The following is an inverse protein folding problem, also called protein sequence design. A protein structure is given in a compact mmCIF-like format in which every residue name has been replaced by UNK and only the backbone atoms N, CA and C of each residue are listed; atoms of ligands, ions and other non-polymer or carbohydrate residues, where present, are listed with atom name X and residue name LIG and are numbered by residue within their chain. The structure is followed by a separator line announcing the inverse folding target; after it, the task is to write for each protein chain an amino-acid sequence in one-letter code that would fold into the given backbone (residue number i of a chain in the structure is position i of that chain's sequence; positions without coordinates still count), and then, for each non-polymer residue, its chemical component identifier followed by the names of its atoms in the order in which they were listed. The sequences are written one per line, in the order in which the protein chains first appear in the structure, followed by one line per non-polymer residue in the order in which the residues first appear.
data_IF_049559507708
#
_entry.id   IF_049559507708
#
_cell.length_a   1.000
_cell.length_b   1.000
_cell.length_c   1.000
_cell.angle_alpha   90.00
_cell.angle_beta   90.00
_cell.angle_gamma   90.00
#
_symmetry.space_group_name_H-M   'P 1'
#
loop_
_entity.id
_entity.type
_entity.pdbx_description
1 polymer ?
#
# COMPACT_ATOMS: atom_id res chain seq x y z
N UNK A 1 -86.21 -20.48 98.15
CA UNK A 1 -86.49 -19.32 98.75
C UNK A 1 -86.02 -18.22 97.98
N UNK A 2 -86.51 -17.66 97.15
CA UNK A 2 -86.89 -15.79 96.76
C UNK A 2 -84.88 -15.34 97.30
N UNK A 3 -84.10 -14.33 97.23
CA UNK A 3 -84.68 -13.10 96.37
C UNK A 3 -83.59 -12.45 95.52
N UNK A 4 -83.95 -12.09 94.82
CA UNK A 4 -83.78 -11.30 93.38
C UNK A 4 -82.25 -10.58 93.06
N UNK A 5 -82.25 -9.94 91.99
CA UNK A 5 -81.30 -9.27 91.13
C UNK A 5 -81.25 -7.95 90.54
N UNK A 6 -80.19 -7.72 90.60
CA UNK A 6 -80.00 -6.56 89.69
C UNK A 6 -78.92 -5.36 90.47
N UNK A 7 -77.74 -5.52 89.13
CA UNK A 7 -77.68 -4.16 88.10
C UNK A 7 -76.50 -4.27 87.74
N UNK A 8 -77.15 -4.42 86.40
CA UNK A 8 -75.94 -4.16 85.28
C UNK A 8 -75.53 -2.95 84.71
N UNK A 9 -74.74 -2.51 85.20
CA UNK A 9 -73.94 -1.08 84.72
C UNK A 9 -73.17 -1.30 82.90
N UNK A 10 -73.93 -1.15 82.69
CA UNK A 10 -72.97 -0.62 80.79
C UNK A 10 -71.98 0.29 81.43
N UNK A 11 -70.94 -0.64 81.30
CA UNK A 11 -70.10 0.60 80.49
C UNK A 11 -69.78 1.07 79.10
N UNK A 12 -70.32 2.65 78.91
CA UNK A 12 -69.37 3.38 78.00
C UNK A 12 -68.33 3.43 77.69
N UNK A 13 -68.37 2.59 76.46
CA UNK A 13 -66.91 2.96 75.70
C UNK A 13 -66.79 3.89 74.86
N UNK A 14 -67.08 4.89 75.15
CA UNK A 14 -66.94 6.30 74.27
C UNK A 14 -65.76 6.94 74.72
N UNK A 15 -65.17 7.54 74.84
CA UNK A 15 -63.90 8.11 74.67
C UNK A 15 -62.95 7.69 75.26
N UNK A 16 -61.10 7.16 74.69
CA UNK A 16 -60.34 6.83 74.98
C UNK A 16 -59.07 7.17 74.14
N UNK A 17 -59.81 8.15 73.40
CA UNK A 17 -58.62 8.90 72.52
C UNK A 17 -59.03 10.30 72.39
N UNK A 18 -58.92 11.19 73.91
CA UNK A 18 -58.23 12.42 73.70
C UNK A 18 -56.68 12.38 73.99
N UNK A 19 -56.04 12.53 72.60
CA UNK A 19 -54.84 12.31 72.06
C UNK A 19 -54.24 13.78 73.11
N UNK A 20 -53.39 13.60 74.26
CA UNK A 20 -52.83 14.03 74.68
C UNK A 20 -51.85 15.73 74.17
N UNK A 21 -52.22 16.83 74.25
CA UNK A 21 -51.38 17.98 73.71
C UNK A 21 -50.09 17.42 73.56
N UNK A 22 -49.06 16.80 73.65
CA UNK A 22 -47.75 16.11 74.06
C UNK A 22 -47.71 15.40 72.59
N UNK A 23 -49.12 14.48 72.45
CA UNK A 23 -48.74 13.91 71.09
C UNK A 23 -49.02 14.45 69.88
N UNK A 24 -49.96 15.67 69.74
CA UNK A 24 -49.92 16.73 68.88
C UNK A 24 -48.45 17.55 68.37
N UNK A 25 -48.05 18.00 69.40
CA UNK A 25 -46.76 18.65 69.24
C UNK A 25 -45.47 17.98 69.16
N UNK A 26 -45.61 16.31 69.43
CA UNK A 26 -44.97 15.23 68.73
C UNK A 26 -44.65 15.01 67.40
N UNK A 27 -46.11 14.73 66.97
CA UNK A 27 -46.40 14.98 65.70
C UNK A 27 -46.15 16.00 65.11
N UNK A 28 -46.69 17.17 65.07
CA UNK A 28 -45.86 18.41 64.92
C UNK A 28 -44.32 18.93 64.37
N UNK A 29 -44.09 18.36 65.81
CA UNK A 29 -42.05 18.15 65.56
C UNK A 29 -41.66 17.03 63.99
N UNK A 30 -42.41 16.31 64.32
CA UNK A 30 -41.93 14.86 63.44
C UNK A 30 -42.24 15.22 61.80
N UNK A 31 -43.18 15.87 61.66
CA UNK A 31 -43.65 16.59 60.46
C UNK A 31 -42.70 17.31 59.87
N UNK A 32 -42.15 18.16 60.79
CA UNK A 32 -41.12 19.33 60.86
C UNK A 32 -40.13 18.88 60.52
N UNK A 33 -39.69 17.61 61.36
CA UNK A 33 -38.03 16.98 60.61
C UNK A 33 -38.57 16.34 59.94
N UNK A 34 -39.29 15.23 59.42
CA UNK A 34 -39.81 14.94 58.14
C UNK A 34 -39.48 16.04 56.55
N UNK A 35 -40.08 17.29 56.83
CA UNK A 35 -39.98 18.10 55.44
C UNK A 35 -38.54 18.59 56.20
N UNK A 36 -38.09 18.62 56.82
CA UNK A 36 -36.67 19.19 57.03
C UNK A 36 -35.58 18.56 56.26
N UNK A 37 -35.55 17.23 56.75
CA UNK A 37 -35.05 16.19 55.99
C UNK A 37 -35.10 16.12 53.77
N UNK A 38 -36.14 16.05 54.23
CA UNK A 38 -36.94 16.19 52.45
C UNK A 38 -36.32 17.63 51.46
N UNK A 39 -36.01 18.82 52.74
CA UNK A 39 -35.59 19.84 51.81
C UNK A 39 -34.09 19.63 52.15
N UNK A 40 -33.47 19.26 52.74
CA UNK A 40 -32.29 19.15 52.99
C UNK A 40 -31.91 17.77 51.62
N UNK A 41 -32.66 17.16 51.49
CA UNK A 41 -32.58 16.19 50.03
C UNK A 41 -32.93 16.75 48.92
N UNK A 42 -33.51 18.34 48.73
CA UNK A 42 -33.13 18.71 47.98
C UNK A 42 -31.95 20.15 47.44
N UNK A 43 -31.22 20.25 48.35
CA UNK A 43 -30.05 20.93 48.58
C UNK A 43 -28.92 19.87 47.91
N UNK A 44 -28.64 20.14 46.42
CA UNK A 44 -27.40 19.44 45.77
C UNK A 44 -26.20 19.97 46.00
N UNK A 45 -25.27 19.53 46.51
CA UNK A 45 -23.50 20.14 46.52
C UNK A 45 -23.08 19.52 44.77
N UNK A 46 -21.98 20.32 44.25
CA UNK A 46 -21.58 19.76 43.56
C UNK A 46 -20.21 19.40 44.06
N UNK A 47 -19.70 18.10 43.33
CA UNK A 47 -18.44 18.14 44.11
C UNK A 47 -17.15 18.49 43.07
N UNK A 48 -16.19 18.88 43.23
CA UNK A 48 -15.37 19.00 42.13
C UNK A 48 -13.29 17.96 42.21
N UNK A 49 -13.20 17.84 41.50
CA UNK A 49 -11.61 16.59 41.83
C UNK A 49 -10.44 18.19 41.17
N UNK A 50 -10.04 18.44 42.11
CA UNK A 50 -9.09 19.33 41.86
C UNK A 50 -7.78 18.97 41.01
N UNK A 51 -7.41 19.26 40.16
CA UNK A 51 -6.17 18.48 39.14
C UNK A 51 -5.09 19.64 39.26
N UNK A 52 -4.04 19.24 39.38
CA UNK A 52 -2.69 20.43 38.46
C UNK A 52 -2.60 19.41 37.27
N UNK A 53 -2.58 20.83 36.05
CA UNK A 53 -2.54 20.91 34.89
C UNK A 53 -1.51 21.68 34.34
N UNK A 54 -0.54 21.50 32.87
CA UNK A 54 -0.15 22.46 32.13
C UNK A 54 -0.39 22.01 31.13
N UNK A 55 -1.07 23.75 30.50
CA UNK A 55 -1.19 24.13 29.02
C UNK A 55 -0.34 23.25 27.94
N UNK A 56 -0.68 22.41 26.76
CA UNK A 56 -0.11 21.83 25.65
C UNK A 56 -0.88 22.36 24.26
N UNK A 57 -0.57 22.36 23.60
CA UNK A 57 -1.27 22.21 22.28
C UNK A 57 -1.90 20.86 21.76
N UNK A 58 -3.03 21.15 21.28
CA UNK A 58 -3.82 19.96 20.98
C UNK A 58 -3.14 18.52 20.23
N UNK A 59 -2.39 19.28 18.89
CA UNK A 59 -1.15 18.36 18.29
C UNK A 59 0.17 18.78 18.38
N UNK A 60 0.91 17.66 18.80
CA UNK A 60 2.20 17.52 19.12
C UNK A 60 3.12 18.16 18.15
N UNK A 61 4.17 18.69 18.72
CA UNK A 61 5.38 19.52 17.52
C UNK A 61 5.53 18.58 16.43
N UNK A 62 5.55 18.73 15.17
CA UNK A 62 5.88 18.08 14.52
C UNK A 62 7.18 17.85 14.26
N UNK A 63 8.00 17.02 14.17
CA UNK A 63 9.33 16.19 14.16
C UNK A 63 9.73 16.43 12.60
N UNK A 64 10.49 17.17 11.79
CA UNK A 64 10.63 17.22 10.53
C UNK A 64 12.01 16.15 10.37
N UNK A 65 12.14 14.94 10.39
CA UNK A 65 12.59 14.38 9.50
C UNK A 65 13.76 13.63 8.11
N UNK A 66 14.88 13.64 8.18
CA UNK A 66 14.89 13.19 6.39
C UNK A 66 15.44 11.35 6.64
N UNK A 67 14.34 10.77 5.75
CA UNK A 67 15.06 9.00 6.10
C UNK A 67 16.47 8.88 5.38
N UNK A 68 17.12 9.51 4.12
CA UNK A 68 18.41 8.94 4.21
C UNK A 68 19.39 9.65 4.03
N UNK A 69 18.86 11.14 5.16
CA UNK A 69 20.49 12.10 5.41
C UNK A 69 20.68 12.79 4.08
N UNK A 70 22.06 13.14 4.33
CA UNK A 70 22.69 13.24 2.98
C UNK A 70 22.98 15.08 3.25
N UNK A 71 23.92 16.04 2.20
CA UNK A 71 24.64 17.26 2.64
C UNK A 71 23.53 18.21 2.33
N UNK A 72 23.81 19.00 3.22
CA UNK A 72 22.89 20.13 3.16
C UNK A 72 23.48 21.27 2.08
N UNK A 73 22.52 21.55 1.16
CA UNK A 73 22.92 22.62 -0.25
C UNK A 73 22.54 24.15 0.13
N UNK A 74 21.40 24.29 0.67
CA UNK A 74 20.93 25.44 0.98
C UNK A 74 19.51 25.20 2.36
N UNK A 75 19.74 25.78 3.41
CA UNK A 75 19.03 26.78 4.53
C UNK A 75 18.48 27.40 3.85
N UNK A 76 16.91 27.14 3.80
CA UNK A 76 15.79 28.50 3.36
C UNK A 76 14.90 29.15 4.32
N UNK A 77 15.24 28.94 5.97
CA UNK A 77 14.59 28.95 7.15
C UNK A 77 15.21 28.90 8.42
N UNK A 78 15.18 29.74 9.31
CA UNK A 78 15.63 30.33 10.65
C UNK A 78 15.20 30.00 11.71
N UNK A 79 15.18 29.46 13.03
CA UNK A 79 14.45 29.16 14.12
C UNK A 79 13.78 30.53 14.47
N UNK A 80 11.61 30.39 14.27
CA UNK A 80 11.42 31.44 14.88
C UNK A 80 10.55 31.75 13.83
N UNK A 81 10.98 31.63 12.40
CA UNK A 81 10.40 31.97 11.12
C UNK A 81 8.77 31.28 10.76
N UNK A 82 7.60 31.66 10.45
CA UNK A 82 6.60 30.99 10.39
C UNK A 82 6.93 30.60 8.57
N UNK A 83 6.54 29.37 8.48
CA UNK A 83 6.10 28.58 7.44
C UNK A 83 4.89 28.14 7.20
N UNK A 84 4.57 27.82 6.08
CA UNK A 84 3.40 27.28 5.27
C UNK A 84 3.39 25.92 5.14
N UNK A 85 2.64 25.40 5.31
CA UNK A 85 2.33 23.81 5.02
C UNK A 85 2.80 23.41 3.61
N UNK A 86 3.83 22.48 3.22
CA UNK A 86 4.61 22.04 1.92
C UNK A 86 5.79 23.26 1.36
N UNK A 87 6.07 24.35 2.14
CA UNK A 87 7.09 25.17 2.15
C UNK A 87 8.61 24.31 2.23
N UNK A 88 9.76 24.87 1.21
CA UNK A 88 10.53 24.57 1.40
C UNK A 88 11.20 24.91 2.48
N UNK A 89 11.92 23.94 3.43
CA UNK A 89 12.51 24.18 4.38
C UNK A 89 13.85 24.35 4.72
N UNK A 90 14.53 22.98 3.94
CA UNK A 90 15.59 23.24 3.64
C UNK A 90 15.83 22.18 1.60
N UNK A 91 17.35 22.33 1.13
CA UNK A 91 17.64 21.71 0.14
C UNK A 91 18.91 20.76 0.59
N UNK A 92 18.94 19.76 0.17
CA UNK A 92 19.63 18.81 0.06
C UNK A 92 20.75 18.80 -0.92
N UNK A 93 21.82 17.99 -1.40
CA UNK A 93 23.01 18.23 -2.72
C UNK A 93 22.10 17.17 -2.81
N UNK A 94 21.42 17.16 -4.21
CA UNK A 94 20.79 16.21 -5.47
C UNK A 94 21.49 15.45 -6.51
N UNK A 95 22.83 16.09 -6.47
CA UNK A 95 24.08 16.14 -7.63
C UNK A 95 24.49 14.31 -7.95
N UNK A 96 24.51 13.63 -6.51
CA UNK A 96 24.65 12.05 -7.29
C UNK A 96 23.59 11.27 -7.07
N UNK A 97 22.18 11.92 -6.52
CA UNK A 97 20.90 11.22 -6.75
C UNK A 97 20.25 11.34 -7.89
N UNK A 98 20.35 12.86 -8.82
CA UNK A 98 20.12 13.22 -10.08
C UNK A 98 21.21 12.43 -11.30
N UNK A 99 22.96 12.01 -10.93
CA UNK A 99 23.25 11.58 -11.59
C UNK A 99 22.93 9.95 -11.95
N UNK A 100 22.76 9.69 -10.70
CA UNK A 100 22.07 8.20 -10.84
C UNK A 100 20.60 7.85 -11.70
N UNK A 101 19.71 8.98 -11.50
CA UNK A 101 18.59 8.98 -12.24
C UNK A 101 18.62 9.22 -13.81
N UNK A 102 19.68 10.22 -13.66
CA UNK A 102 19.62 9.87 -15.29
C UNK A 102 20.13 8.96 -15.85
N UNK A 103 20.69 8.09 -15.38
CA UNK A 103 21.70 6.78 -15.93
C UNK A 103 20.32 5.95 -16.03
N UNK A 104 19.62 5.49 -14.68
CA UNK A 104 18.54 4.64 -14.76
C UNK A 104 17.63 5.24 -15.63
N UNK A 105 17.35 6.78 -15.77
CA UNK A 105 15.84 6.80 -17.36
C UNK A 105 17.18 6.85 -18.53
N UNK A 106 18.16 6.68 -19.50
CA UNK A 106 18.88 6.34 -19.88
C UNK A 106 18.62 4.69 -20.15
N UNK A 107 18.88 3.98 -19.22
CA UNK A 107 19.05 2.86 -19.33
C UNK A 107 17.88 2.38 -20.06
N UNK A 108 16.89 2.73 -18.72
CA UNK A 108 14.95 2.45 -18.82
C UNK A 108 14.99 2.58 -20.55
N UNK A 109 15.54 3.49 -21.04
CA UNK A 109 15.14 4.16 -22.56
C UNK A 109 15.68 3.12 -23.90
N UNK A 110 17.32 2.44 -23.24
CA UNK A 110 17.57 1.86 -24.06
C UNK A 110 16.83 0.37 -24.36
N UNK A 111 16.51 0.05 -23.00
CA UNK A 111 15.90 -1.75 -23.75
C UNK A 111 14.55 -1.16 -23.54
N UNK A 112 13.68 -0.03 -23.42
CA UNK A 112 12.92 0.08 -24.33
C UNK A 112 12.57 0.45 -25.72
N UNK A 113 13.31 0.70 -26.26
CA UNK A 113 13.70 0.81 -27.89
C UNK A 113 14.07 -0.55 -28.28
N UNK A 114 14.97 -1.39 -27.26
CA UNK A 114 15.34 -3.03 -27.56
C UNK A 114 13.74 -3.74 -27.68
N UNK A 115 12.96 -3.67 -27.07
CA UNK A 115 12.07 -4.19 -26.16
C UNK A 115 11.18 -3.87 -28.04
N UNK A 116 10.56 -2.57 -28.37
CA UNK A 116 10.05 -2.44 -29.70
C UNK A 116 10.66 -3.21 -30.89
N UNK A 117 12.34 -3.38 -30.77
CA UNK A 117 12.42 -3.84 -32.10
C UNK A 117 12.41 -5.68 -31.86
N UNK A 118 12.16 -5.84 -30.79
CA UNK A 118 12.65 -7.45 -31.02
C UNK A 118 10.97 -7.72 -30.85
N UNK A 119 10.09 -6.95 -30.28
CA UNK A 119 8.46 -7.04 -30.86
C UNK A 119 8.03 -6.94 -32.21
N UNK A 120 8.75 -6.51 -32.71
CA UNK A 120 8.67 -5.94 -34.15
C UNK A 120 9.38 -7.00 -34.66
N UNK A 121 10.50 -7.60 -34.51
CA UNK A 121 10.81 -9.02 -35.38
C UNK A 121 10.50 -10.24 -34.93
N UNK A 122 9.73 -10.36 -33.75
CA UNK A 122 8.84 -11.45 -32.99
C UNK A 122 7.57 -11.28 -34.14
N UNK A 123 6.88 -10.32 -34.03
CA UNK A 123 5.82 -9.72 -35.11
C UNK A 123 5.46 -9.60 -36.98
N UNK A 124 7.09 -10.09 -37.03
CA UNK A 124 7.09 -10.10 -38.57
C UNK A 124 7.03 -8.43 -38.89
N UNK A 125 7.05 -7.50 -38.38
CA UNK A 125 6.69 -6.60 -38.76
C UNK A 125 7.42 -5.53 -40.02
N UNK A 126 7.61 -5.00 -40.94
CA UNK A 126 8.16 -4.05 -41.77
C UNK A 126 9.11 -2.62 -41.01
N UNK A 127 8.90 -2.23 -39.91
CA UNK A 127 9.45 -1.45 -39.77
C UNK A 127 9.36 -1.63 -38.23
N UNK A 128 10.18 -0.73 -37.18
CA UNK A 128 9.87 -0.64 -35.91
C UNK A 128 9.48 0.48 -35.34
N UNK A 129 7.87 0.28 -34.55
CA UNK A 129 7.58 0.84 -34.16
C UNK A 129 7.69 1.50 -32.68
N UNK A 130 7.99 3.03 -32.38
CA UNK A 130 8.61 3.51 -30.76
C UNK A 130 7.13 3.28 -30.07
N UNK A 131 6.80 3.12 -28.98
CA UNK A 131 6.16 3.09 -27.94
C UNK A 131 5.66 4.95 -27.75
N UNK A 132 5.03 4.98 -26.85
CA UNK A 132 4.39 6.46 -26.77
C UNK A 132 5.18 7.11 -26.08
N UNK A 133 5.49 6.63 -24.85
CA UNK A 133 6.31 6.91 -23.72
C UNK A 133 7.74 7.68 -24.44
N UNK A 134 8.31 6.75 -25.42
CA UNK A 134 9.58 7.68 -26.06
C UNK A 134 9.47 8.74 -27.38
N UNK A 135 8.14 8.53 -27.90
CA UNK A 135 7.90 9.37 -28.99
C UNK A 135 7.24 10.81 -28.40
N UNK A 136 6.77 10.79 -26.59
CA UNK A 136 6.78 11.69 -26.42
C UNK A 136 8.15 12.72 -25.69
N UNK A 137 9.18 12.28 -26.06
CA UNK A 137 10.78 12.61 -25.48
C UNK A 137 11.05 13.34 -27.08
N UNK A 138 10.93 14.96 -26.94
CA UNK A 138 11.38 15.46 -27.49
C UNK A 138 12.79 16.04 -27.87
N UNK A 139 13.77 16.02 -28.72
CA UNK A 139 14.77 17.05 -28.93
C UNK A 139 15.77 16.43 -28.08
N UNK A 140 16.00 14.99 -28.47
CA UNK A 140 16.81 14.41 -27.15
C UNK A 140 17.83 13.64 -28.37
N UNK A 141 19.20 14.24 -28.71
CA UNK A 141 19.94 13.72 -29.03
C UNK A 141 20.61 11.74 -28.92
N UNK A 142 20.54 11.50 -27.67
CA UNK A 142 20.95 10.75 -26.79
C UNK A 142 19.86 9.17 -27.55
N UNK A 143 18.82 9.48 -27.11
CA UNK A 143 17.70 8.62 -27.43
C UNK A 143 18.05 8.79 -29.24
N UNK A 144 17.59 9.69 -30.19
CA UNK A 144 17.82 9.71 -31.42
C UNK A 144 19.17 8.72 -32.05
N UNK A 145 20.09 8.86 -31.57
CA UNK A 145 21.09 7.74 -31.82
C UNK A 145 20.42 6.29 -31.70
N UNK A 146 20.05 6.21 -30.57
CA UNK A 146 20.11 5.15 -29.93
C UNK A 146 18.75 4.26 -30.93
N UNK A 147 17.89 5.06 -31.12
CA UNK A 147 16.75 4.43 -32.35
C UNK A 147 17.49 4.38 -33.17
N UNK A 148 17.92 5.12 -33.84
CA UNK A 148 18.93 4.77 -35.46
C UNK A 148 19.86 3.66 -35.20
N UNK A 149 20.14 3.35 -34.13
CA UNK A 149 21.42 1.96 -34.10
C UNK A 149 20.31 0.86 -34.08
N UNK A 150 19.34 0.71 -33.19
CA UNK A 150 18.00 -0.04 -33.48
C UNK A 150 17.69 -0.56 -34.71
N UNK A 151 16.68 0.38 -35.36
CA UNK A 151 16.78 0.50 -36.37
C UNK A 151 17.34 -0.21 -37.55
N UNK A 152 19.08 0.41 -37.71
CA UNK A 152 19.83 -0.45 -38.58
C UNK A 152 19.97 -1.49 -38.22
N UNK A 153 19.62 -2.16 -36.72
CA UNK A 153 20.22 -3.73 -36.30
C UNK A 153 18.88 -4.40 -36.61
N UNK A 154 17.75 -3.55 -36.57
CA UNK A 154 16.66 -4.59 -37.18
C UNK A 154 17.07 -4.82 -38.54
N UNK A 155 17.24 -4.08 -39.27
CA UNK A 155 17.18 -3.78 -40.74
C UNK A 155 18.61 -4.88 -41.18
N UNK A 156 19.54 -5.18 -40.76
CA UNK A 156 20.44 -6.05 -40.65
C UNK A 156 20.42 -7.49 -40.30
N UNK A 157 19.55 -7.66 -39.47
CA UNK A 157 18.93 -9.03 -39.35
C UNK A 157 17.83 -9.38 -40.14
N UNK A 158 16.89 -8.58 -40.41
CA UNK A 158 16.03 -9.06 -41.36
C UNK A 158 16.53 -9.62 -42.82
N UNK A 159 17.50 -8.20 -43.14
CA UNK A 159 17.89 -8.80 -44.87
C UNK A 159 18.82 -9.73 -44.75
N UNK A 160 19.40 -10.33 -43.57
CA UNK A 160 20.15 -11.32 -43.24
C UNK A 160 19.33 -13.14 -43.47
N UNK A 161 18.40 -12.79 -42.18
CA UNK A 161 16.95 -13.51 -42.13
C UNK A 161 17.09 -14.10 -43.71
N UNK A 162 15.98 -12.88 -44.12
CA UNK A 162 15.54 -13.19 -45.43
C UNK A 162 16.16 -13.51 -46.47
N UNK A 163 18.14 -13.27 -46.94
CA UNK A 163 18.58 -13.87 -47.38
C UNK A 163 18.78 -15.43 -47.19
N UNK A 164 18.97 -15.74 -46.10
CA UNK A 164 19.39 -17.62 -45.58
C UNK A 164 17.66 -18.60 -45.81
N UNK A 165 16.66 -17.66 -46.00
CA UNK A 165 15.32 -18.23 -46.29
C UNK A 165 15.65 -18.30 -48.02
N UNK A 166 15.63 -17.33 -48.31
CA UNK A 166 16.15 -17.16 -50.37
C UNK A 166 16.71 -18.17 -50.40
N UNK A 167 18.29 -18.83 -49.96
CA UNK A 167 19.45 -19.70 -50.81
C UNK A 167 18.16 -20.64 -50.19
N UNK A 168 17.45 -21.29 -48.92
CA UNK A 168 17.61 -22.39 -48.67
C UNK A 168 15.83 -22.74 -49.85
N UNK A 169 15.05 -21.39 -49.84
CA UNK A 169 14.20 -21.60 -51.11
C UNK A 169 14.44 -22.20 -52.56
N UNK A 170 15.61 -21.67 -53.25
CA UNK A 170 16.69 -22.10 -54.26
C UNK A 170 16.77 -23.05 -53.58
N UNK A 171 17.22 -23.54 -53.00
CA UNK A 171 17.91 -24.80 -52.94
C UNK A 171 16.62 -26.02 -53.18
N UNK A 172 15.24 -25.94 -52.79
CA UNK A 172 13.93 -27.08 -52.82
C UNK A 172 13.68 -26.32 -54.42
N UNK A 173 13.65 -25.13 -54.73
CA UNK A 173 13.23 -25.36 -56.39
C UNK A 173 14.40 -26.14 -56.86
N UNK A 174 15.66 -26.28 -57.35
CA UNK A 174 16.44 -26.89 -57.55
C UNK A 174 16.17 -28.50 -57.00
N UNK A 175 15.91 -28.82 -56.00
CA UNK A 175 15.34 -30.04 -55.78
C UNK A 175 14.64 -31.21 -56.67
N UNK A 176 13.31 -29.86 -56.28
CA UNK A 176 12.03 -30.20 -57.50
C UNK A 176 12.29 -30.33 -58.69
N UNK A 177 13.55 -29.64 -59.18
CA UNK A 177 13.37 -29.92 -60.74
C UNK A 177 14.27 -30.90 -60.60
N UNK A 178 15.39 -31.48 -59.92
CA UNK A 178 16.24 -32.98 -59.85
C UNK A 178 14.98 -34.33 -59.92
N UNK A 179 13.79 -34.03 -58.79
CA UNK A 179 12.76 -34.89 -58.66
C UNK A 179 12.22 -35.04 -60.48
N UNK A 180 11.60 -34.13 -60.86
CA UNK A 180 10.86 -33.77 -62.08
C UNK A 180 11.28 -34.59 -63.04
N UNK A 181 12.72 -34.51 -62.87
CA UNK A 181 14.01 -34.55 -63.95
C UNK A 181 14.07 -36.46 -64.23
N UNK A 182 14.04 -36.77 -62.89
CA UNK A 182 14.36 -37.61 -62.82
C UNK A 182 12.77 -39.05 -62.48
N UNK A 183 12.09 -38.51 -62.27
CA UNK A 183 10.47 -39.01 -62.29
C UNK A 183 10.60 -39.23 -64.07
N UNK A 184 10.84 -38.63 -64.81
CA UNK A 184 10.45 -38.42 -66.37
C UNK A 184 11.35 -39.63 -67.08
N UNK A 185 12.77 -39.63 -66.13
CA UNK A 185 13.27 -40.77 -66.77
C UNK A 185 12.83 -42.21 -66.76
N UNK A 186 12.49 -42.22 -64.89
CA UNK A 186 11.95 -43.58 -64.31
C UNK A 186 10.56 -43.87 -65.50
N UNK A 187 10.19 -42.88 -65.67
CA UNK A 187 9.12 -43.64 -66.69
C UNK A 187 9.01 -44.13 -67.55
N UNK A 188 9.88 -43.30 -68.73
CA UNK A 188 10.47 -43.59 -69.86
C UNK A 188 10.97 -44.98 -69.49
N UNK A 189 11.69 -45.33 -68.83
CA UNK A 189 12.53 -46.97 -68.42
C UNK A 189 11.46 -48.01 -67.79
N UNK A 190 10.75 -47.46 -67.37
CA UNK A 190 9.60 -48.39 -66.94
C UNK A 190 8.49 -48.47 -68.34
N UNK A 191 8.38 -47.74 -69.36
CA UNK A 191 7.52 -47.72 -70.69
C UNK A 191 8.65 -48.86 -71.15
N UNK A 192 9.89 -48.82 -71.63
CA UNK A 192 10.85 -49.59 -72.47
C UNK A 192 10.38 -50.94 -71.69
N UNK A 193 10.52 -50.82 -69.86
CA UNK A 193 10.30 -52.46 -70.01
C UNK A 193 9.19 -52.95 -70.27
N UNK A 194 7.97 -52.23 -70.14
CA UNK A 194 6.67 -52.64 -70.07
C UNK A 194 6.59 -53.07 -71.76
N UNK A 195 7.41 -52.65 -72.67
CA UNK A 195 7.03 -53.04 -74.53
C UNK A 195 7.98 -54.46 -74.12
N UNK A 196 9.05 -54.24 -73.37
CA UNK A 196 9.94 -55.46 -73.77
C UNK A 196 9.57 -57.03 -72.71
N UNK A 197 8.33 -56.54 -71.78
CA UNK A 197 7.88 -57.36 -71.38
C UNK A 197 7.04 -58.33 -71.94
N UNK A 198 6.11 -57.47 -72.47
CA UNK A 198 5.42 -57.77 -73.63
C UNK A 198 5.72 -58.87 -74.37
N UNK A 199 7.18 -58.40 -75.67
CA UNK A 199 7.78 -59.15 -76.31
C UNK A 199 8.33 -60.21 -75.80
N UNK A 200 9.00 -60.51 -74.31
CA UNK A 200 9.02 -61.32 -73.97
C UNK A 200 8.34 -62.71 -73.45
N UNK A 201 6.73 -61.84 -73.23
CA UNK A 201 5.57 -62.82 -72.94
C UNK A 201 5.43 -63.94 -74.14
N UNK A 202 5.64 -62.41 -75.21
CA UNK A 202 5.11 -63.19 -76.71
C UNK A 202 6.22 -64.85 -77.25
N UNK A 203 7.20 -64.44 -76.54
CA UNK A 203 8.86 -64.74 -77.24
C UNK A 203 8.60 -66.54 -76.81
N UNK A 204 8.60 -66.23 -75.49
CA UNK A 204 8.77 -67.15 -74.30
C UNK A 204 8.09 -68.42 -74.63
N UNK A 205 6.81 -68.42 -74.58
CA UNK A 205 6.40 -69.88 -74.70
C UNK A 205 6.16 -70.24 -76.57
N UNK A 206 7.14 -70.09 -77.25
CA UNK A 206 7.36 -69.84 -78.79
C UNK A 206 8.75 -71.20 -78.47
N UNK A 207 9.45 -70.52 -77.24
CA UNK A 207 10.97 -70.77 -77.18
C UNK A 207 11.33 -72.75 -76.33
N UNK A 208 9.47 -72.22 -75.59
CA UNK A 208 9.29 -73.67 -74.83
C UNK A 208 9.09 -74.63 -75.77
N UNK A 209 8.33 -74.77 -76.59
CA UNK A 209 7.77 -74.98 -78.43
C UNK A 209 8.49 -75.73 -78.87
N UNK A 210 9.96 -75.22 -78.99
CA UNK A 210 11.08 -75.30 -79.90
C UNK A 210 10.56 -74.61 -80.95
N UNK A 211 9.66 -73.69 -81.47
CA UNK A 211 9.41 -72.61 -82.14
C UNK A 211 9.97 -71.82 -82.44
N UNK A 212 11.09 -70.94 -81.23
CA UNK A 212 12.15 -69.43 -81.69
C UNK A 212 13.21 -70.41 -80.97
N UNK A 213 14.56 -69.09 -81.48
CA UNK A 213 15.51 -70.49 -81.35
C UNK A 213 16.09 -69.29 -80.04
N UNK A 214 16.95 -69.86 -79.52
CA UNK A 214 17.88 -69.70 -78.20
C UNK A 214 18.26 -68.16 -78.38
N UNK A 215 19.22 -68.26 -79.67
CA UNK A 215 19.91 -66.47 -80.17
C UNK A 215 18.54 -65.69 -80.17
N UNK A 216 17.51 -66.03 -80.14
CA UNK A 216 16.28 -64.85 -80.35
C UNK A 216 15.74 -64.13 -78.84
N UNK A 217 15.56 -65.33 -78.13
CA UNK A 217 15.03 -65.81 -76.83
C UNK A 217 16.02 -65.02 -75.95
N UNK A 218 17.26 -65.12 -75.42
CA UNK A 218 18.44 -64.66 -74.26
C UNK A 218 18.54 -63.52 -74.38
N UNK A 219 18.74 -62.24 -75.89
CA UNK A 219 18.89 -61.01 -75.45
C UNK A 219 17.61 -60.35 -75.36
N UNK A 220 16.35 -60.75 -75.32
CA UNK A 220 15.12 -59.84 -74.80
C UNK A 220 15.46 -60.24 -73.24
N UNK A 221 15.40 -61.59 -72.75
CA UNK A 221 15.42 -61.77 -71.44
C UNK A 221 16.53 -61.54 -70.85
N UNK A 222 18.00 -61.16 -71.48
CA UNK A 222 18.64 -60.68 -70.64
C UNK A 222 18.45 -58.96 -70.77
N UNK A 223 17.93 -58.11 -71.74
CA UNK A 223 17.40 -56.77 -71.72
C UNK A 223 16.08 -56.74 -70.54
N UNK A 224 15.26 -57.67 -70.52
CA UNK A 224 14.55 -57.48 -69.37
C UNK A 224 15.06 -57.38 -67.84
N UNK A 225 16.22 -58.22 -67.47
CA UNK A 225 17.03 -58.02 -66.48
C UNK A 225 17.80 -56.86 -66.29
N UNK A 226 17.91 -56.47 -67.60
CA UNK A 226 19.02 -55.19 -67.43
C UNK A 226 18.05 -53.89 -67.09
N UNK A 227 17.04 -54.09 -68.36
CA UNK A 227 15.62 -52.81 -67.68
C UNK A 227 15.24 -52.90 -66.49
N UNK A 228 15.15 -53.91 -65.67
CA UNK A 228 14.52 -53.96 -64.08
C UNK A 228 15.82 -53.40 -63.46
N UNK A 229 16.90 -53.73 -63.52
CA UNK A 229 17.84 -52.95 -62.94
C UNK A 229 17.98 -51.52 -62.77
N UNK A 230 17.77 -51.07 -63.82
CA UNK A 230 17.65 -49.68 -64.63
C UNK A 230 16.91 -48.80 -63.77
N UNK A 231 15.26 -49.40 -63.74
CA UNK A 231 14.41 -48.62 -63.10
C UNK A 231 13.99 -49.27 -61.36
N UNK A 232 15.12 -50.23 -60.74
CA UNK A 232 15.08 -50.19 -59.38
C UNK A 232 16.03 -48.67 -59.05
N UNK A 233 17.43 -48.93 -59.64
CA UNK A 233 18.39 -47.80 -59.72
C UNK A 233 17.69 -46.07 -59.79
N UNK A 234 16.82 -45.90 -60.82
CA UNK A 234 15.92 -44.51 -61.32
C UNK A 234 15.04 -44.51 -59.94
N UNK A 235 14.12 -45.54 -59.26
CA UNK A 235 13.39 -45.30 -58.44
C UNK A 235 14.23 -44.86 -56.78
N UNK A 236 15.42 -45.75 -56.86
CA UNK A 236 16.32 -45.23 -55.49
C UNK A 236 16.51 -43.60 -56.04
N UNK A 237 17.11 -43.24 -57.05
CA UNK A 237 17.18 -41.97 -57.46
C UNK A 237 16.50 -40.94 -56.23
N UNK A 238 15.19 -41.39 -57.58
CA UNK A 238 13.52 -40.54 -57.11
C UNK A 238 13.89 -40.50 -55.53
N UNK A 239 13.62 -41.41 -55.27
CA UNK A 239 13.66 -41.65 -53.17
C UNK A 239 14.67 -41.02 -52.59
N UNK A 240 15.87 -41.12 -52.78
CA UNK A 240 16.59 -40.30 -52.38
C UNK A 240 17.01 -38.62 -53.17
N UNK A 241 16.19 -38.34 -53.65
CA UNK A 241 15.84 -36.79 -54.10
C UNK A 241 14.59 -36.14 -53.46
N UNK A 242 13.73 -37.34 -53.43
CA UNK A 242 12.35 -36.84 -52.21
C UNK A 242 13.13 -36.50 -50.95
N UNK A 243 13.86 -37.32 -50.63
CA UNK A 243 13.76 -37.53 -49.12
C UNK A 243 14.99 -36.54 -48.57
N UNK A 244 15.95 -36.11 -49.83
CA UNK A 244 16.44 -34.77 -49.88
C UNK A 244 15.96 -33.15 -49.78
N UNK A 245 14.77 -33.43 -50.38
CA UNK A 245 13.72 -32.05 -50.89
C UNK A 245 13.18 -32.09 -49.32
N UNK A 246 12.64 -33.12 -48.23
CA UNK A 246 12.09 -33.08 -47.27
C UNK A 246 12.81 -33.03 -46.35
N UNK A 247 14.47 -32.71 -46.29
CA UNK A 247 15.28 -32.19 -45.64
C UNK A 247 15.41 -30.93 -45.41
N UNK A 248 15.86 -30.05 -46.83
CA UNK A 248 15.63 -28.72 -47.32
C UNK A 248 14.49 -27.63 -46.37
N UNK A 249 13.18 -28.40 -46.54
CA UNK A 249 11.70 -28.20 -45.66
C UNK A 249 11.78 -28.47 -44.45
N UNK A 250 12.87 -29.37 -43.71
CA UNK A 250 12.53 -29.01 -42.46
C UNK A 250 13.77 -28.23 -41.74
N UNK A 251 14.84 -27.87 -42.86
CA UNK A 251 15.85 -27.16 -42.45
C UNK A 251 15.37 -25.47 -42.64
N UNK A 252 14.01 -25.34 -43.35
CA UNK A 252 14.06 -23.95 -43.51
C UNK A 252 12.85 -23.96 -42.31
N UNK A 253 11.94 -24.54 -41.92
CA UNK A 253 11.10 -24.83 -40.75
C UNK A 253 11.75 -24.37 -39.72
N UNK A 254 13.27 -24.85 -39.78
CA UNK A 254 13.93 -25.38 -38.60
C UNK A 254 14.44 -23.14 -38.43
N UNK A 255 15.02 -23.00 -39.29
CA UNK A 255 15.49 -21.73 -39.37
C UNK A 255 14.67 -20.51 -39.03
N UNK A 256 13.22 -20.56 -39.40
CA UNK A 256 12.54 -19.61 -38.90
C UNK A 256 12.08 -19.66 -37.64
N UNK A 257 11.96 -21.16 -37.00
CA UNK A 257 12.02 -21.65 -35.97
C UNK A 257 12.74 -20.99 -34.66
N UNK A 258 14.29 -21.35 -35.27
CA UNK A 258 15.59 -20.92 -34.42
C UNK A 258 15.65 -19.25 -34.00
N UNK A 259 15.27 -18.72 -35.35
CA UNK A 259 15.06 -17.23 -35.21
C UNK A 259 14.04 -16.30 -34.03
N UNK A 260 13.03 -17.25 -34.42
CA UNK A 260 11.98 -17.00 -33.60
C UNK A 260 11.92 -17.30 -31.60
N UNK A 261 12.46 -18.32 -31.71
CA UNK A 261 12.83 -18.80 -30.34
C UNK A 261 13.99 -17.59 -29.82
N UNK A 262 15.01 -17.17 -30.41
CA UNK A 262 16.60 -16.37 -30.07
C UNK A 262 15.74 -15.13 -29.62
N UNK A 263 15.07 -14.86 -30.48
CA UNK A 263 13.97 -13.32 -30.44
C UNK A 263 13.01 -13.44 -29.10
N UNK A 264 12.20 -14.25 -29.21
CA UNK A 264 11.37 -14.38 -27.65
C UNK A 264 12.48 -14.38 -26.44
N UNK A 265 13.31 -14.96 -26.36
CA UNK A 265 14.71 -15.28 -25.28
C UNK A 265 15.25 -13.98 -24.84
N UNK A 266 15.12 -13.41 -26.32
CA UNK A 266 16.46 -12.29 -25.71
C UNK A 266 15.01 -10.73 -25.38
N UNK A 267 13.74 -11.08 -26.02
CA UNK A 267 12.71 -10.40 -25.52
C UNK A 267 12.52 -10.72 -24.05
N UNK A 268 12.49 -11.80 -23.36
CA UNK A 268 12.24 -11.83 -22.06
C UNK A 268 13.61 -11.51 -21.29
N UNK A 269 14.68 -11.37 -21.29
CA UNK A 269 15.57 -11.10 -20.73
C UNK A 269 15.67 -9.13 -20.71
N UNK A 270 15.14 -8.87 -21.62
CA UNK A 270 14.87 -7.39 -21.99
C UNK A 270 13.80 -7.28 -21.57
N UNK A 271 12.69 -7.36 -21.04
CA UNK A 271 11.30 -7.16 -20.08
C UNK A 271 12.30 -7.43 -18.65
N UNK A 272 12.57 -8.69 -18.29
CA UNK A 272 13.30 -8.73 -17.06
C UNK A 272 14.06 -7.18 -16.68
N UNK A 273 15.60 -7.30 -16.69
CA UNK A 273 16.02 -5.99 -17.04
C UNK A 273 15.17 -4.86 -16.81
N UNK A 274 14.13 -4.49 -17.88
CA UNK A 274 13.36 -3.23 -17.65
C UNK A 274 12.56 -3.44 -16.63
N UNK A 275 12.04 -4.56 -16.42
CA UNK A 275 10.96 -4.58 -14.86
C UNK A 275 11.95 -3.68 -13.90
N UNK A 276 13.45 -4.16 -13.91
CA UNK A 276 13.80 -3.72 -12.35
C UNK A 276 14.60 -2.46 -13.05
N UNK A 277 15.23 -2.09 -14.11
CA UNK A 277 15.37 -0.57 -14.04
C UNK A 277 14.39 0.36 -13.99
N UNK A 278 12.73 0.11 -14.24
CA UNK A 278 11.61 0.68 -13.96
C UNK A 278 11.48 1.07 -12.42
N UNK A 279 11.52 -0.06 -11.59
CA UNK A 279 11.36 0.12 -10.20
C UNK A 279 13.13 1.38 -9.61
N UNK A 280 14.04 0.51 -10.19
CA UNK A 280 15.00 1.60 -9.85
C UNK A 280 15.05 2.96 -9.89
N UNK A 281 14.39 3.38 -11.30
CA UNK A 281 14.01 4.74 -11.44
C UNK A 281 12.83 4.93 -10.80
N UNK A 282 11.82 4.82 -10.19
CA UNK A 282 11.06 5.01 -9.19
C UNK A 282 11.37 5.29 -7.99
N UNK A 283 12.56 4.46 -7.39
CA UNK A 283 13.34 5.08 -5.89
C UNK A 283 14.16 5.41 -6.04
N UNK A 284 14.89 6.18 -7.15
CA UNK A 284 15.45 7.26 -7.25
C UNK A 284 14.70 8.40 -7.39
N UNK A 285 13.52 8.61 -8.18
CA UNK A 285 12.91 9.43 -8.41
C UNK A 285 12.12 10.03 -6.57
N UNK A 286 11.78 8.76 -6.55
CA UNK A 286 11.19 9.40 -4.74
C UNK A 286 12.34 10.02 -4.21
N UNK A 287 13.87 9.16 -3.97
CA UNK A 287 14.98 10.06 -3.26
C UNK A 287 15.23 11.26 -3.78
N UNK A 288 14.73 11.44 -5.21
CA UNK A 288 15.46 12.75 -5.87
C UNK A 288 13.94 13.83 -5.11
N UNK A 289 12.77 13.49 -4.84
CA UNK A 289 11.85 14.82 -4.57
C UNK A 289 12.20 14.78 -2.97
N UNK A 290 12.60 13.58 -2.21
CA UNK A 290 13.02 14.15 -0.36
C UNK A 290 14.09 14.52 -0.79
N UNK A 291 14.92 15.24 -1.52
CA UNK A 291 15.97 16.26 -0.99
C UNK A 291 15.89 17.27 -0.91
N UNK A 292 14.27 17.47 -1.64
CA UNK A 292 13.63 18.99 -0.49
C UNK A 292 12.87 18.75 -0.10
N UNK A 293 13.36 19.06 1.34
CA UNK A 293 12.55 19.22 2.76
C UNK A 293 11.41 20.29 3.22
N UNK A 294 10.24 19.66 3.01
CA UNK A 294 9.34 20.72 3.17
C UNK A 294 8.68 20.60 4.75
N UNK A 295 7.73 21.53 4.41
CA UNK A 295 7.08 21.68 5.70
C UNK A 295 6.01 20.67 6.13
N UNK A 296 5.94 19.73 7.05
CA UNK A 296 4.73 18.59 7.01
C UNK A 296 3.20 19.67 7.59
N UNK A 297 3.30 20.64 8.14
CA UNK A 297 2.33 21.57 8.25
C UNK A 297 2.69 22.82 8.41
N UNK A 298 1.42 24.22 8.59
CA UNK A 298 1.70 25.49 8.65
C UNK A 298 2.23 25.75 10.32
N UNK A 299 3.38 26.42 10.84
CA UNK A 299 3.91 26.55 11.63
C UNK A 299 4.81 27.84 11.90
N UNK A 300 5.67 27.23 13.14
CA UNK A 300 6.97 28.34 13.63
C UNK A 300 7.81 27.04 13.94
N UNK A 301 9.46 27.43 13.27
CA UNK A 301 10.41 26.72 12.72
C UNK A 301 11.02 26.69 14.57
N UNK A 302 10.92 25.61 14.87
CA UNK A 302 11.82 25.37 16.20
C UNK A 302 12.92 24.39 16.55
N UNK A 303 14.43 24.54 17.21
CA UNK A 303 14.96 23.67 17.09
C UNK A 303 15.42 23.04 16.05
N UNK A 304 15.85 24.03 15.24
CA UNK A 304 16.96 24.23 13.73
C UNK A 304 18.04 23.42 14.08
N UNK A 305 18.49 22.10 14.08
CA UNK A 305 19.76 21.40 14.19
C UNK A 305 20.92 22.08 12.84
N UNK A 306 19.97 21.91 11.71
CA UNK A 306 20.98 22.29 10.59
C UNK A 306 21.82 23.44 10.54
N UNK A 307 22.82 24.03 11.05
CA UNK A 307 23.21 25.36 10.83
C UNK A 307 24.30 25.79 9.67
N UNK A 308 24.60 24.98 9.12
CA UNK A 308 25.51 25.13 7.78
C UNK A 308 25.48 24.84 7.16
N UNK A 309 25.25 25.10 5.40
CA UNK A 309 25.41 24.37 4.09
C UNK A 309 26.78 23.98 3.83
N UNK A 310 26.69 22.75 3.13
CA UNK A 310 27.97 21.66 3.74
C UNK A 310 27.89 21.24 4.66
N UNK A 311 27.08 21.29 5.63
CA UNK A 311 26.89 20.19 6.77
C UNK A 311 26.36 18.65 6.43
N UNK A 312 26.19 17.72 7.08
CA UNK A 312 25.88 16.80 6.49
C UNK A 312 24.52 16.17 8.00
N UNK A 313 23.72 15.85 6.99
CA UNK A 313 22.68 15.15 8.17
C UNK A 313 22.91 14.03 8.07
N UNK A 314 22.51 13.28 9.25
CA UNK A 314 22.30 11.56 9.60
C UNK A 314 21.50 11.27 9.12
N UNK A 315 21.38 9.60 8.48
CA UNK A 315 19.66 9.15 8.11
C UNK A 315 18.94 8.78 9.41
N UNK A 316 17.64 9.46 9.68
CA UNK A 316 16.48 9.32 10.49
C UNK A 316 16.96 10.66 11.40
N UNK A 317 17.53 11.12 11.13
CA UNK A 317 17.63 12.36 12.15
C UNK A 317 16.68 14.04 12.35
N UNK A 318 16.61 14.27 13.34
CA UNK A 318 15.72 15.14 13.34
C UNK A 318 16.75 16.38 12.76
N UNK A 319 15.91 17.37 12.13
CA UNK A 319 16.51 18.57 11.25
C UNK A 319 15.89 19.47 11.67
N UNK A 320 14.71 19.61 12.35
CA UNK A 320 13.85 20.52 12.94
C UNK A 320 12.62 20.31 13.49
N UNK A 321 12.04 21.29 14.40
CA UNK A 321 10.37 20.77 14.54
C UNK A 321 9.62 21.98 14.22
N UNK A 322 8.35 21.60 13.79
CA UNK A 322 7.46 22.54 13.12
C UNK A 322 6.50 22.67 14.60
N UNK A 323 6.07 23.84 14.83
CA UNK A 323 5.37 24.17 16.35
C UNK A 323 3.92 24.66 15.65
N UNK A 324 2.89 24.30 15.43
CA UNK A 324 1.95 24.50 14.84
C UNK A 324 0.77 26.15 15.13
N UNK A 325 1.00 26.81 14.41
CA UNK A 325 0.41 28.44 15.29
C UNK A 325 -1.28 28.23 14.42
N UNK A 326 -1.85 28.71 15.53
CA UNK A 326 -3.43 28.83 15.76
C UNK A 326 -4.09 27.40 16.29
N UNK A 327 -3.48 26.80 16.99
CA UNK A 327 -3.81 25.01 17.61
C UNK A 327 -4.69 25.45 18.64
N UNK A 328 -6.11 24.63 18.79
CA UNK A 328 -6.77 24.63 20.25
C UNK A 328 -5.54 24.41 21.28
N UNK A 329 -5.75 25.28 22.37
CA UNK A 329 -5.11 25.17 23.67
C UNK A 329 -5.98 23.72 24.44
N UNK A 330 -5.00 23.00 24.82
CA UNK A 330 -5.74 22.11 25.87
C UNK A 330 -4.46 21.88 27.19
N UNK A 331 -5.42 21.66 27.79
CA UNK A 331 -4.83 22.12 29.31
C UNK A 331 -4.65 19.92 29.76
N UNK A 332 -3.17 19.27 29.32
CA UNK A 332 -2.95 18.24 30.00
C UNK A 332 -2.99 18.07 31.80
N UNK A 333 -4.06 17.80 32.46
CA UNK A 333 -4.73 17.95 33.96
C UNK A 333 -4.11 16.16 34.05
N UNK A 334 -2.98 16.08 35.50
CA UNK A 334 -2.97 14.81 36.26
C UNK A 334 -4.24 14.26 37.49
N UNK A 335 -4.52 13.36 36.97
CA UNK A 335 -5.44 12.90 38.11
C UNK A 335 -5.28 12.20 39.02
N UNK A 336 -5.40 11.89 40.14
CA UNK A 336 -4.73 10.94 41.11
C UNK A 336 -5.89 9.61 40.67
N UNK A 337 -5.10 8.13 40.71
CA UNK A 337 -5.62 6.99 40.93
C UNK A 337 -7.31 6.76 41.33
N UNK A 338 -7.57 7.45 42.47
CA UNK A 338 -8.37 7.13 43.35
C UNK A 338 -9.72 7.87 42.87
N UNK A 339 -9.60 8.98 42.48
CA UNK A 339 -10.31 10.02 41.75
C UNK A 339 -10.64 9.96 40.14
N UNK A 340 -10.62 8.77 39.34
CA UNK A 340 -10.36 8.43 38.16
C UNK A 340 -12.29 8.28 37.73
N UNK A 341 -12.74 7.14 39.06
CA UNK A 341 -14.14 7.12 38.55
C UNK A 341 -15.11 7.96 38.34
N UNK A 342 -14.99 9.28 38.80
CA UNK A 342 -15.36 10.52 38.94
C UNK A 342 -15.96 11.47 38.02
N UNK A 343 -14.46 11.10 37.33
CA UNK A 343 -14.19 11.55 35.83
C UNK A 343 -14.50 10.85 34.88
N UNK A 344 -15.30 11.79 33.60
CA UNK A 344 -16.38 10.92 32.31
C UNK A 344 -15.76 11.89 31.40
N UNK A 345 -15.87 11.68 30.15
CA UNK A 345 -15.18 12.20 29.01
C UNK A 345 -16.52 12.68 28.44
N UNK A 346 -16.39 13.97 28.35
CA UNK A 346 -17.31 15.26 27.69
C UNK A 346 -18.07 16.02 29.47
N UNK A 347 -17.62 15.88 30.34
CA UNK A 347 -17.89 16.16 31.73
C UNK A 347 -17.43 17.34 31.79
N UNK A 348 -18.28 18.92 32.11
CA UNK A 348 -17.99 19.74 32.60
C UNK A 348 -16.62 20.37 33.67
N UNK A 349 -16.19 21.10 33.15
CA UNK A 349 -14.36 21.38 33.51
C UNK A 349 -14.26 22.76 33.40
N UNK A 350 -13.83 23.49 35.17
CA UNK A 350 -13.21 24.34 34.85
C UNK A 350 -12.06 25.09 35.32
N UNK A 351 -11.47 26.05 34.95
CA UNK A 351 -9.95 26.14 34.88
C UNK A 351 -9.82 27.07 35.51
N UNK A 352 -8.23 27.16 36.15
CA UNK A 352 -7.84 28.77 37.13
C UNK A 352 -6.53 28.81 36.37
N UNK A 353 -5.41 29.91 36.28
CA UNK A 353 -4.49 30.36 35.80
C UNK A 353 -3.83 30.71 36.89
N UNK A 354 -3.10 29.72 38.05
CA UNK A 354 -2.27 30.50 39.39
C UNK A 354 -1.42 31.73 38.61
N UNK A 355 -0.77 31.60 37.42
CA UNK A 355 -0.15 32.78 36.53
C UNK A 355 -0.46 34.08 37.04
N UNK A 356 -1.51 33.99 36.66
CA UNK A 356 -1.79 35.27 36.44
C UNK A 356 -2.15 36.57 37.69
N UNK A 357 -2.27 35.78 39.40
CA UNK A 357 -2.70 35.95 40.76
C UNK A 357 -4.21 35.99 41.00
N UNK A 358 -4.17 35.65 41.84
CA UNK A 358 -5.66 35.14 42.57
C UNK A 358 -7.01 36.10 42.20
N UNK A 359 -6.39 37.47 42.09
CA UNK A 359 -7.75 38.33 41.93
C UNK A 359 -7.75 38.87 40.57
N UNK A 360 -6.93 38.51 39.82
CA UNK A 360 -7.55 38.82 38.29
C UNK A 360 -7.78 38.47 37.15
N UNK A 361 -8.23 36.80 37.42
CA UNK A 361 -8.92 35.47 36.60
C UNK A 361 -9.97 34.68 36.68
N UNK A 362 -10.61 34.97 36.20
CA UNK A 362 -11.94 34.30 36.16
C UNK A 362 -11.54 32.95 35.98
N UNK A 363 -12.33 32.00 36.37
CA UNK A 363 -12.54 30.46 36.18
C UNK A 363 -13.13 30.36 34.55
N UNK A 364 -12.65 29.81 34.11
CA UNK A 364 -12.59 29.60 32.32
C UNK A 364 -13.52 28.06 32.37
N UNK A 365 -15.02 28.58 31.13
CA UNK A 365 -15.34 26.82 31.33
C UNK A 365 -14.58 26.05 30.35
N UNK A 366 -14.70 24.78 30.19
CA UNK A 366 -13.91 23.52 29.68
C UNK A 366 -14.60 22.59 29.93
N UNK A 367 -14.31 20.96 29.22
CA UNK A 367 -14.65 20.28 29.05
C UNK A 367 -14.11 19.04 28.78
N UNK A 368 -14.02 17.68 29.33
CA UNK A 368 -13.18 16.64 29.12
C UNK A 368 -13.23 16.38 28.12
N UNK A 369 -11.83 16.53 27.13
CA UNK A 369 -11.94 16.01 25.80
C UNK A 369 -11.22 14.57 25.71
N UNK A 370 -10.41 14.03 26.53
CA UNK A 370 -10.32 12.56 26.93
C UNK A 370 -9.24 12.16 27.98
N UNK A 371 -10.02 11.08 28.41
CA UNK A 371 -9.24 10.39 29.58
C UNK A 371 -8.23 9.02 29.06
N UNK A 372 -7.03 8.93 29.61
CA UNK A 372 -6.13 8.04 29.45
C UNK A 372 -6.36 6.39 30.13
N UNK A 373 -6.46 5.65 28.70
CA UNK A 373 -6.98 3.99 29.34
C UNK A 373 -6.22 3.52 30.19
N UNK A 374 -4.91 3.92 30.78
CA UNK A 374 -3.95 3.49 31.56
C UNK A 374 -3.76 4.27 32.25
N UNK A 375 -2.88 4.04 33.56
CA UNK A 375 -1.89 4.81 34.47
C UNK A 375 -0.78 4.72 33.63
N UNK A 376 -0.02 6.16 34.16
CA UNK A 376 1.17 6.59 33.83
C UNK A 376 1.97 6.65 34.89
N UNK A 377 3.03 7.11 34.94
CA UNK A 377 3.99 7.24 35.66
C UNK A 377 4.64 8.45 35.23
N UNK A 378 4.87 9.30 36.54
CA UNK A 378 5.55 10.96 36.62
C UNK A 378 7.18 10.08 36.83
N UNK A 379 8.43 11.24 36.38
CA UNK A 379 9.76 11.03 36.54
C UNK A 379 9.78 10.75 38.04
N UNK A 380 9.24 10.88 39.42
CA UNK A 380 9.25 10.23 40.76
C UNK A 380 8.44 8.83 41.02
N UNK A 381 7.79 7.93 40.04
CA UNK A 381 7.40 6.77 40.35
C UNK A 381 6.12 7.35 40.89
N UNK A 382 5.41 8.12 40.93
CA UNK A 382 4.04 8.19 41.32
C UNK A 382 3.25 8.13 39.86
N UNK A 383 1.76 7.29 40.22
CA UNK A 383 0.44 6.82 39.21
C UNK A 383 -0.28 7.93 38.66
N UNK A 384 -0.78 8.49 37.86
CA UNK A 384 -1.65 9.61 37.38
C UNK A 384 -2.59 8.64 36.11
N UNK A 385 -3.71 9.37 35.87
CA UNK A 385 -4.29 9.33 34.86
C UNK A 385 -4.14 10.70 34.25
N UNK A 386 -4.02 11.08 32.74
CA UNK A 386 -3.96 11.66 32.32
C UNK A 386 -5.60 12.10 31.32
N UNK A 387 -5.91 13.37 31.51
CA UNK A 387 -6.94 14.22 31.50
C UNK A 387 -6.81 15.02 30.29
N UNK A 388 -7.20 15.35 29.49
CA UNK A 388 -7.32 16.35 28.45
C UNK A 388 -8.36 16.98 28.24
N UNK A 389 -8.38 18.56 28.45
CA UNK A 389 -9.30 19.37 29.16
C UNK A 389 -9.37 20.59 27.64
N UNK A 390 -10.11 20.68 27.09
CA UNK A 390 -10.55 21.39 26.00
C UNK A 390 -11.41 23.13 26.68
N UNK A 391 -10.92 24.32 26.21
CA UNK A 391 -11.40 25.54 26.63
C UNK A 391 -12.65 25.52 25.75
N UNK A 392 -13.44 26.20 26.60
CA UNK A 392 -15.06 26.26 25.48
C UNK A 392 -14.65 27.46 24.50
N UNK A 393 -15.52 27.33 23.09
CA UNK A 393 -15.09 28.30 22.40
C UNK A 393 -15.72 29.77 23.02
N UNK A 394 -14.72 30.71 22.38
CA UNK A 394 -15.04 32.26 23.39
C UNK A 394 -14.38 32.34 24.74
N UNK A 395 -13.64 31.55 25.42
CA UNK A 395 -13.34 31.48 26.55
C UNK A 395 -12.11 32.03 26.88
N UNK A 396 -11.38 32.26 26.29
CA UNK A 396 -9.81 32.51 26.01
C UNK A 396 -10.10 34.27 25.65
N UNK A 397 -11.18 34.71 25.30
CA UNK A 397 -11.64 36.81 25.24
C UNK A 397 -12.46 36.78 26.17
N UNK A 398 -12.74 36.17 27.92
CA UNK A 398 -12.91 36.08 28.54
C UNK A 398 -12.06 37.05 29.42
N UNK A 399 -10.28 36.60 29.02
CA UNK A 399 -9.25 37.12 29.62
C UNK A 399 -8.61 38.42 29.80
N UNK A 400 -8.43 39.06 30.44
CA UNK A 400 -8.40 40.65 30.40
C UNK A 400 -6.98 41.15 29.27
N UNK A 401 -7.22 42.12 28.56
CA UNK A 401 -6.25 42.55 27.58
C UNK A 401 -5.34 42.77 27.90
N UNK A 402 -4.11 41.58 27.48
CA UNK A 402 -2.52 41.57 27.92
C UNK A 402 -2.22 40.55 28.64
N UNK A 403 -3.10 39.25 28.23
CA UNK A 403 -2.77 38.27 29.21
C UNK A 403 -2.89 37.15 28.30
N UNK A 404 -2.15 36.42 27.19
CA UNK A 404 -1.89 35.22 26.58
C UNK A 404 -2.02 33.97 27.31
N UNK A 405 -2.43 33.14 26.75
CA UNK A 405 -2.25 31.44 27.20
C UNK A 405 -0.80 30.91 26.59
N UNK A 406 -0.15 30.45 27.43
CA UNK A 406 1.23 30.17 26.60
C UNK A 406 1.14 28.36 26.98
N UNK A 407 1.97 27.58 26.13
CA UNK A 407 2.26 26.70 26.22
C UNK A 407 3.25 26.17 27.62
N UNK A 408 3.01 25.35 28.33
CA UNK A 408 4.11 25.22 29.28
C UNK A 408 3.50 26.30 30.85
N UNK A 409 3.00 26.96 30.54
CA UNK A 409 1.90 27.62 31.92
C UNK A 409 1.40 26.35 32.69
N UNK A 410 1.44 26.23 34.10
CA UNK A 410 0.88 25.65 34.67
C UNK A 410 -0.95 26.11 35.45
N UNK A 411 -1.84 25.48 35.16
CA UNK A 411 -3.45 24.94 35.06
C UNK A 411 -4.14 24.46 36.46
N UNK A 412 -4.73 24.90 37.22
CA UNK A 412 -5.63 24.27 37.71
C UNK A 412 -7.05 24.19 37.32
N UNK A 413 -7.18 22.54 37.33
CA UNK A 413 -8.48 22.14 36.91
C UNK A 413 -9.33 21.63 37.80
N UNK A 414 -10.63 22.24 38.23
CA UNK A 414 -11.63 21.90 38.65
C UNK A 414 -12.68 21.12 38.22
N UNK A 415 -12.61 19.16 37.65
CA UNK A 415 -13.37 18.67 37.35
C UNK A 415 -14.89 18.45 38.31
N UNK A 416 -16.05 18.66 37.52
CA UNK A 416 -17.04 18.65 37.80
C UNK A 416 -17.62 17.24 38.17
N UNK A 417 -17.60 16.50 39.42
CA UNK A 417 -18.04 15.36 40.02
C UNK A 417 -19.67 15.77 40.65
N UNK A 418 -20.50 14.90 39.07
CA UNK A 418 -21.94 14.96 39.20
C UNK A 418 -22.50 15.48 40.81
N UNK A 419 -23.77 16.26 40.64
CA UNK A 419 -24.54 16.82 41.77
C UNK A 419 -25.02 15.79 43.05
N UNK A 420 -24.67 15.51 44.44
CA UNK A 420 -25.15 14.58 45.35
C UNK A 420 -25.59 15.88 46.01
N UNK A 421 -27.35 14.82 47.05
CA UNK A 421 -27.64 15.20 47.50
C UNK A 421 -27.14 15.68 48.97
N UNK A 422 -27.39 16.71 49.62
CA UNK A 422 -26.90 16.48 51.17
C UNK A 422 -27.08 15.43 51.81
N UNK A 423 -28.39 15.00 51.73
CA UNK A 423 -28.93 13.49 52.36
C UNK A 423 -27.69 12.42 52.18
N UNK A 424 -27.33 12.34 50.93
CA UNK A 424 -26.36 11.22 50.58
C UNK A 424 -25.08 11.06 50.86
N UNK A 425 -24.45 12.21 51.41
CA UNK A 425 -23.46 12.10 52.41
C UNK A 425 -23.24 12.03 53.19
N UNK A 426 -24.62 11.91 53.83
CA UNK A 426 -24.87 11.30 55.45
C UNK A 426 -25.15 10.00 55.63
N UNK A 427 -25.93 9.59 54.72
CA UNK A 427 -26.34 8.08 54.86
C UNK A 427 -25.49 7.28 53.79
N UNK A 428 -24.53 7.56 53.31
CA UNK A 428 -23.53 6.82 52.33
C UNK A 428 -22.50 5.95 52.96
N UNK A 429 -22.04 6.65 54.00
CA UNK A 429 -21.17 5.81 55.05
C UNK A 429 -21.60 4.99 55.92
N UNK A 430 -23.02 5.32 56.46
CA UNK A 430 -23.77 4.38 57.45
C UNK A 430 -24.08 2.88 56.31
N UNK A 431 -24.33 3.15 55.28
CA UNK A 431 -25.17 2.31 54.16
C UNK A 431 -23.49 0.79 53.48
N UNK A 432 -22.82 2.07 53.61
CA UNK A 432 -21.43 1.32 53.00
C UNK A 432 -20.95 0.47 54.64
N UNK A 433 -20.76 1.16 55.62
CA UNK A 433 -20.44 0.90 56.76
C UNK A 433 -21.40 -0.90 57.29
N UNK A 434 -23.22 -0.99 56.73
CA UNK A 434 -23.89 -1.85 56.80
C UNK A 434 -23.43 -2.99 55.56
N UNK A 435 -23.44 -2.39 54.38
CA UNK A 435 -22.63 -3.65 53.63
C UNK A 435 -22.24 -4.14 53.57
N UNK A 436 -20.52 -3.60 54.13
CA UNK A 436 -19.44 -3.91 54.54
C UNK A 436 -19.37 -5.45 55.52
N UNK A 437 -20.86 -5.62 56.82
CA UNK A 437 -20.68 -5.97 58.12
C UNK A 437 -22.08 -7.06 57.11
N UNK A 438 -22.53 -7.06 56.40
CA UNK A 438 -23.08 -8.15 55.89
C UNK A 438 -22.73 -9.26 54.93
N UNK A 439 -21.91 -8.86 54.47
CA UNK A 439 -20.52 -9.64 52.98
C UNK A 439 -20.01 -10.42 54.07
N UNK A 440 -19.82 -11.13 54.65
CA UNK A 440 -19.34 -12.17 55.38
C UNK A 440 -19.58 -13.47 54.34
N UNK A 441 -18.80 -13.99 53.01
CA UNK A 441 -18.29 -15.20 52.81
C UNK A 441 -17.70 -14.95 51.76
#
# INVERSE_FOLDING_TARGET
MRVDAEGAGAIDAGNVYATEPWVKAGNRLLIGLVVGLLLFGLVSISGAVVASGVVNVENNNKTVQHLDGGIVAKIKVRNGDVVAEGQELLRLDETAVKASHAVAVARSNDLLVQQARLEAERDRKDRLDLPPELTAIKNDPGLDRLVATQRALFAARRASHSGELSVLAQRQSQLADEIRSAERQLASRIKEREINARELASVAPLYEKGYASQQRFLPIQRDAARLEGEVGRLTADVSRAKSALAEADLKLAQSEKELLQGVVDELRKVQAQLAEVVEQRAALDDKLKRTVVRAPRSGRVHALAAHTEGGVIAPGSAIMQVVPEGERLIIDAQISPQDIDKVRQGGPARIRFPAFGAKATPSLEASVMSVSPAQLADAQGRSYFLVQVALAEGEILKLPAGLALLPGMPAEVFLETGSRSILSYFIKPLTDVLSRTFRES
#
